data_IF_133673031650
#
_entry.id   IF_133673031650
#
_cell.length_a   1.000
_cell.length_b   1.000
_cell.length_c   1.000
_cell.angle_alpha   90.00
_cell.angle_beta   90.00
_cell.angle_gamma   90.00
#
_symmetry.space_group_name_H-M   'P 1'
#
loop_
_entity.id
_entity.type
_entity.pdbx_description
1 polymer ?
#
# COMPACT_ATOMS: atom_id res chain seq x y z
N UNK A 1 -0.37 -5.46 28.44
CA UNK A 1 0.66 -5.84 27.61
C UNK A 1 0.43 -4.54 26.42
N UNK A 2 1.32 -4.38 25.50
CA UNK A 2 1.24 -3.71 24.42
C UNK A 2 1.36 -4.48 23.15
N UNK A 3 -0.40 -4.22 22.74
CA UNK A 3 -0.84 -4.75 21.88
C UNK A 3 0.27 -5.18 20.50
N UNK A 4 0.95 -5.89 20.29
CA UNK A 4 2.15 -6.28 19.35
C UNK A 4 1.35 -5.87 17.75
N UNK A 5 1.76 -4.93 16.91
CA UNK A 5 0.96 -5.05 15.77
C UNK A 5 1.72 -5.54 14.85
N UNK A 6 0.78 -6.45 13.98
CA UNK A 6 0.97 -7.32 13.10
C UNK A 6 0.36 -7.05 11.47
N UNK A 7 0.94 -7.38 10.43
CA UNK A 7 0.47 -7.84 9.20
C UNK A 7 -0.54 -9.06 8.88
N UNK A 8 -2.21 -8.74 8.57
CA UNK A 8 -2.78 -9.86 8.18
C UNK A 8 -3.19 -9.75 7.07
N UNK A 9 -3.33 -10.91 6.47
CA UNK A 9 -4.58 -11.25 5.31
C UNK A 9 -6.02 -10.55 5.33
N UNK A 10 -6.17 -10.07 4.57
CA UNK A 10 -7.45 -9.83 4.83
C UNK A 10 -8.71 -10.63 4.09
N UNK A 11 -9.59 -10.89 5.14
CA UNK A 11 -10.03 -12.12 5.48
C UNK A 11 -11.53 -11.74 6.14
N UNK A 12 -12.20 -12.21 6.01
CA UNK A 12 -13.91 -12.32 6.75
C UNK A 12 -13.67 -12.00 8.20
N UNK A 13 -12.88 -12.48 8.65
CA UNK A 13 -12.65 -12.39 10.28
C UNK A 13 -12.02 -10.94 10.60
N UNK A 14 -11.55 -10.89 9.79
CA UNK A 14 -11.33 -8.87 10.06
C UNK A 14 -11.62 -8.02 9.67
N UNK A 15 -13.02 -8.27 8.73
CA UNK A 15 -13.60 -7.32 8.07
C UNK A 15 -14.40 -6.30 8.50
N UNK A 16 -15.32 -6.74 9.60
CA UNK A 16 -16.10 -5.57 10.41
C UNK A 16 -15.21 -4.36 10.88
N UNK A 17 -14.24 -5.01 11.78
CA UNK A 17 -13.46 -3.89 11.97
C UNK A 17 -13.16 -2.92 10.62
N UNK A 18 -12.47 -3.79 9.68
CA UNK A 18 -12.40 -2.45 8.71
C UNK A 18 -13.37 -1.97 8.14
N UNK A 19 -14.81 -2.24 7.94
CA UNK A 19 -15.68 -1.48 7.58
C UNK A 19 -16.10 -0.61 8.48
N UNK A 20 -15.90 -0.70 10.36
CA UNK A 20 -15.93 0.46 11.04
C UNK A 20 -14.74 1.66 10.66
N UNK A 21 -13.91 1.11 10.34
CA UNK A 21 -13.31 2.23 9.81
C UNK A 21 -13.39 2.94 8.54
N UNK A 22 -13.80 1.93 7.78
CA UNK A 22 -14.44 3.16 5.99
C UNK A 22 -15.70 3.87 7.14
N UNK A 23 -16.79 3.52 7.65
CA UNK A 23 -17.98 4.38 8.06
C UNK A 23 -17.51 5.47 9.26
N UNK A 24 -16.25 5.28 9.90
CA UNK A 24 -15.53 6.31 9.93
C UNK A 24 -14.82 7.36 9.58
N UNK A 25 -15.49 7.11 7.50
CA UNK A 25 -15.08 8.02 6.81
C UNK A 25 -13.22 7.47 6.28
N UNK A 26 -12.77 6.79 7.40
CA UNK A 26 -11.48 6.41 6.76
C UNK A 26 -11.25 6.01 4.92
N UNK A 27 -10.40 6.33 4.48
CA UNK A 27 -10.12 5.46 3.32
C UNK A 27 -8.30 5.78 3.14
N UNK A 28 -8.15 4.45 2.36
CA UNK A 28 -6.26 4.66 2.15
C UNK A 28 -6.25 5.76 0.73
N UNK A 29 -7.05 6.66 0.64
CA UNK A 29 -6.46 7.85 -0.49
C UNK A 29 -7.34 9.10 0.48
N UNK A 30 -7.10 8.85 1.65
CA UNK A 30 -8.06 10.20 2.39
C UNK A 30 -9.46 10.65 1.92
N UNK A 31 -10.17 9.91 1.05
CA UNK A 31 -11.65 10.52 0.21
C UNK A 31 -12.52 9.99 1.19
N UNK A 32 -13.60 10.45 1.32
CA UNK A 32 -15.02 9.83 2.08
C UNK A 32 -15.51 9.45 0.93
N UNK A 33 -15.57 9.56 -0.62
CA UNK A 33 -16.04 8.72 -1.55
C UNK A 33 -15.69 7.40 -1.42
N UNK A 34 -14.24 7.21 -1.68
CA UNK A 34 -13.58 6.01 -1.69
C UNK A 34 -14.34 4.78 -0.37
N UNK A 35 -14.11 5.78 0.90
CA UNK A 35 -14.46 5.44 1.60
C UNK A 35 -15.98 4.19 1.70
N UNK A 36 -17.04 5.21 1.03
CA UNK A 36 -18.51 4.50 0.63
C UNK A 36 -18.39 3.30 -0.68
N UNK A 37 -17.17 3.87 -1.42
CA UNK A 37 -17.19 3.27 -2.44
C UNK A 37 -16.94 1.31 -2.10
N UNK A 38 -15.71 1.62 -1.60
CA UNK A 38 -15.73 0.21 -0.92
C UNK A 38 -16.68 -0.23 0.41
N UNK A 39 -17.26 0.56 0.60
CA UNK A 39 -18.51 0.09 1.64
C UNK A 39 -19.23 -0.90 0.62
N UNK A 40 -19.73 -0.10 -0.65
CA UNK A 40 -20.84 -0.34 -1.44
C UNK A 40 -20.41 -1.70 -2.04
N UNK A 41 -19.00 -2.14 -2.21
CA UNK A 41 -18.27 -3.15 -2.51
C UNK A 41 -18.68 -4.32 -1.97
N UNK A 42 -18.35 -4.07 -0.42
CA UNK A 42 -18.14 -5.19 0.52
C UNK A 42 -19.75 -5.75 0.72
N UNK A 43 -20.46 -4.78 0.74
CA UNK A 43 -22.18 -4.99 0.91
C UNK A 43 -22.76 -5.82 -0.91
N UNK A 44 -22.13 -5.69 -2.16
CA UNK A 44 -22.21 -6.34 -3.44
C UNK A 44 -21.51 -7.83 -3.08
N UNK A 45 -20.26 -7.84 -2.66
CA UNK A 45 -19.98 -9.44 -2.83
C UNK A 45 -18.53 -9.06 -1.40
N UNK A 46 -18.58 -9.85 -0.52
CA UNK A 46 -17.52 -9.68 0.41
C UNK A 46 -16.22 -10.33 0.29
N UNK A 47 -16.49 -11.90 -0.53
CA UNK A 47 -15.89 -12.68 -1.66
C UNK A 47 -15.14 -12.09 -2.45
N UNK A 48 -15.55 -11.45 -3.68
CA UNK A 48 -14.98 -10.19 -4.73
C UNK A 48 -14.30 -9.32 -4.34
N UNK A 49 -14.65 -8.67 -2.93
CA UNK A 49 -13.67 -7.81 -2.74
C UNK A 49 -12.69 -7.91 -1.47
N UNK A 50 -12.61 -9.16 -1.15
CA UNK A 50 -11.34 -9.52 -0.13
C UNK A 50 -10.64 -9.88 -1.49
N UNK A 51 -11.34 -11.21 -2.50
CA UNK A 51 -10.39 -11.70 -3.41
C UNK A 51 -8.96 -10.43 -4.12
N UNK A 52 -9.99 -9.61 -4.31
CA UNK A 52 -9.10 -8.28 -5.32
C UNK A 52 -7.69 -7.44 -4.04
N UNK A 53 -7.97 -8.01 -3.27
CA UNK A 53 -6.81 -8.04 -2.19
C UNK A 53 -5.69 -8.54 -2.15
N UNK A 54 -5.72 -10.09 -2.59
CA UNK A 54 -4.77 -10.70 -3.09
C UNK A 54 -4.77 -11.32 -4.38
N UNK A 55 -4.18 -10.13 -5.14
CA UNK A 55 -4.29 -10.85 -7.05
C UNK A 55 -2.96 -10.81 -6.94
N UNK A 56 -2.30 -11.94 -6.86
CA UNK A 56 -0.65 -12.06 -7.00
C UNK A 56 -0.75 -12.36 -8.99
N UNK A 57 -1.49 -12.34 -9.42
CA UNK A 57 -1.08 -13.21 -10.79
C UNK A 57 -1.87 -11.44 -11.90
N UNK A 58 -2.69 -10.96 -11.23
CA UNK A 58 -3.07 -9.45 -12.06
C UNK A 58 -4.17 -10.57 -12.61
N UNK A 59 -4.94 -11.13 -12.07
CA UNK A 59 -6.68 -11.57 -12.68
C UNK A 59 -7.66 -10.54 -12.59
N UNK A 60 -7.22 -9.62 -11.85
CA UNK A 60 -8.31 -8.44 -11.66
C UNK A 60 -8.51 -8.07 -12.99
N UNK A 61 -9.82 -7.40 -12.83
CA UNK A 61 -10.24 -6.23 -14.03
C UNK A 61 -9.02 -5.22 -14.17
N UNK A 62 -8.74 -4.66 -15.59
CA UNK A 62 -8.23 -3.29 -15.50
C UNK A 62 -8.28 -2.50 -14.55
N UNK A 63 -7.47 -1.21 -14.99
CA UNK A 63 -7.92 -0.36 -13.88
C UNK A 63 -7.83 0.88 -14.93
N UNK A 64 -9.35 1.25 -14.55
CA UNK A 64 -9.67 2.99 -15.23
C UNK A 64 -8.80 3.79 -14.91
N UNK A 65 -7.83 4.47 -15.57
CA UNK A 65 -7.62 5.77 -15.06
C UNK A 65 -8.21 6.85 -15.47
N UNK A 66 -7.50 8.27 -14.36
CA UNK A 66 -8.59 9.26 -14.51
C UNK A 66 -8.72 9.99 -16.22
N UNK A 67 -8.23 9.82 -17.25
CA UNK A 67 -8.21 10.07 -18.80
C UNK A 67 -9.39 9.29 -19.44
N UNK A 68 -9.70 8.15 -18.45
CA UNK A 68 -10.83 7.33 -18.97
C UNK A 68 -9.87 6.08 -19.87
N UNK A 69 -9.19 6.01 -19.96
CA UNK A 69 -7.76 4.85 -20.64
C UNK A 69 -8.49 4.11 -19.52
N UNK A 70 -7.83 2.88 -20.16
CA UNK A 70 -7.62 1.10 -19.64
C UNK A 70 -6.40 0.73 -19.58
N UNK A 71 -6.04 0.31 -18.19
CA UNK A 71 -4.39 -0.34 -18.13
C UNK A 71 -4.77 -0.84 -17.50
N UNK A 72 -3.87 -2.92 -18.03
CA UNK A 72 -3.54 -3.62 -17.16
C UNK A 72 -3.46 -3.16 -15.51
N UNK A 73 -4.16 -4.03 -15.07
CA UNK A 73 -3.57 -4.45 -13.46
C UNK A 73 -2.13 -5.43 -13.33
N UNK A 74 -1.18 -4.59 -12.68
CA UNK A 74 0.17 -5.04 -11.96
C UNK A 74 -0.20 -6.22 -10.85
N UNK A 75 0.59 -7.64 -10.69
CA UNK A 75 -0.20 -8.21 -9.87
C UNK A 75 0.26 -7.43 -8.55
N UNK A 76 -0.39 -8.17 -6.94
CA UNK A 76 -0.09 -7.29 -5.86
C UNK A 76 -0.73 -7.88 -4.54
N UNK A 77 -0.75 -7.20 -3.62
CA UNK A 77 -1.83 -8.07 -3.07
C UNK A 77 -1.80 -6.90 -1.67
N UNK A 78 -2.73 -6.80 -0.45
CA UNK A 78 -3.02 -6.16 0.44
C UNK A 78 -2.80 -6.50 1.51
N UNK A 79 -1.98 -6.09 3.07
CA UNK A 79 -2.14 -6.74 4.22
C UNK A 79 -2.61 -5.43 5.22
N UNK A 80 -3.75 -6.25 6.30
CA UNK A 80 -4.08 -5.11 6.78
C UNK A 80 -3.01 -5.24 8.59
N UNK A 81 -2.96 -4.16 8.97
CA UNK A 81 -2.14 -3.85 10.01
C UNK A 81 -3.10 -3.95 11.25
N UNK A 82 -2.70 -4.27 11.53
CA UNK A 82 -3.63 -5.38 13.22
C UNK A 82 -3.71 -5.18 14.56
N UNK A 83 -3.82 -4.91 15.28
CA UNK A 83 -3.38 -4.93 16.77
C UNK A 83 -4.39 -5.10 17.94
N UNK A 84 -5.64 -6.07 17.39
CA UNK A 84 -6.60 -6.80 17.95
C UNK A 84 -8.00 -5.78 17.08
N UNK A 85 -7.56 -4.92 16.49
CA UNK A 85 -8.90 -4.31 15.59
C UNK A 85 -7.85 -3.72 14.51
N UNK A 86 -8.48 -2.84 13.04
CA UNK A 86 -7.78 -2.37 12.07
C UNK A 86 -7.51 -1.19 12.23
N UNK A 87 -5.86 -0.99 11.82
CA UNK A 87 -4.85 -0.47 12.26
C UNK A 87 -4.59 1.07 10.49
N UNK A 88 -5.03 0.09 9.90
CA UNK A 88 -4.35 0.25 8.37
C UNK A 88 -4.12 -0.95 7.85
N UNK A 89 -3.70 -0.05 5.96
CA UNK A 89 -3.21 -1.37 5.68
C UNK A 89 -2.13 -0.50 4.60
N UNK A 90 -1.50 -1.83 4.19
CA UNK A 90 -0.04 -1.60 3.23
C UNK A 90 -0.33 -2.54 2.24
N UNK A 91 0.26 -2.25 0.85
CA UNK A 91 0.40 -2.79 -0.04
C UNK A 91 1.22 -3.08 -1.40
N UNK A 92 1.73 -4.26 -1.57
CA UNK A 92 2.72 -4.35 -2.76
C UNK A 92 2.23 -4.61 -4.22
N UNK A 93 3.01 -4.00 -5.02
CA UNK A 93 2.53 -4.00 -6.23
C UNK A 93 3.99 -4.34 -7.22
N UNK A 94 4.03 -5.33 -7.94
CA UNK A 94 5.60 -5.05 -8.57
C UNK A 94 5.09 -5.67 -10.37
N UNK A 95 5.98 -5.19 -11.60
CA UNK A 95 6.11 -6.05 -12.83
C UNK A 95 7.02 -6.71 -13.10
N UNK A 96 6.17 -7.58 -13.43
CA UNK A 96 7.12 -9.59 -13.61
C UNK A 96 8.36 -9.08 -14.86
N UNK A 97 9.19 -9.74 -13.86
CA UNK A 97 10.47 -9.83 -14.74
C UNK A 97 11.16 -8.26 -14.59
N UNK A 98 11.11 -7.43 -13.46
CA UNK A 98 11.70 -6.21 -14.03
C UNK A 98 11.17 -5.00 -12.78
N UNK A 99 12.34 -4.68 -12.47
CA UNK A 99 12.12 -3.52 -11.55
C UNK A 99 11.11 -2.24 -11.64
N UNK A 100 11.00 -1.95 -12.87
CA UNK A 100 10.57 -0.95 -13.02
C UNK A 100 9.04 -0.86 -13.43
N UNK A 101 8.34 -0.53 -12.95
CA UNK A 101 6.81 0.23 -12.44
C UNK A 101 6.28 1.10 -14.11
N UNK A 102 5.04 0.65 -14.61
CA UNK A 102 4.81 1.64 -15.25
C UNK A 102 4.25 2.96 -15.10
N UNK A 103 4.07 4.23 -15.86
CA UNK A 103 3.96 5.89 -15.83
C UNK A 103 3.08 5.56 -14.26
N UNK A 104 1.86 4.99 -14.67
CA UNK A 104 0.83 5.15 -13.91
C UNK A 104 0.52 4.29 -12.15
N UNK A 105 2.00 3.60 -11.82
CA UNK A 105 2.27 3.33 -10.71
C UNK A 105 3.95 4.07 -9.99
N UNK A 106 3.42 4.71 -9.00
CA UNK A 106 4.10 5.36 -8.47
C UNK A 106 5.24 5.11 -8.00
N UNK A 107 5.45 3.66 -7.04
CA UNK A 107 6.01 3.34 -6.65
C UNK A 107 5.39 1.68 -5.89
N UNK A 108 6.66 1.02 -5.68
CA UNK A 108 6.07 -0.61 -5.69
C UNK A 108 4.92 -1.00 -4.04
N UNK A 109 5.47 -0.09 -3.12
CA UNK A 109 4.48 0.00 -1.36
C UNK A 109 3.69 0.91 -1.76
N UNK A 110 2.47 1.19 -1.14
CA UNK A 110 1.40 2.33 -0.28
C UNK A 110 1.00 1.17 1.13
N UNK A 111 1.33 3.10 2.01
CA UNK A 111 0.49 2.20 3.10
C UNK A 111 -0.21 3.37 3.78
N UNK A 112 -1.16 3.28 4.41
CA UNK A 112 -2.08 4.27 5.26
C UNK A 112 -2.63 3.89 6.61
N UNK A 113 -2.18 4.37 7.87
CA UNK A 113 -2.69 4.16 8.90
C UNK A 113 -3.29 4.95 9.33
N UNK A 114 -4.91 4.42 9.94
CA UNK A 114 -5.70 4.92 10.53
C UNK A 114 -5.73 6.27 11.31
N UNK A 115 -6.03 7.44 11.78
CA UNK A 115 -5.87 8.49 12.16
C UNK A 115 -5.49 8.91 13.68
N UNK A 116 -6.25 7.45 14.21
CA UNK A 116 -6.87 7.12 15.85
C UNK A 116 -5.61 6.44 15.97
N UNK A 117 -4.87 5.81 15.52
CA UNK A 117 -3.38 4.94 15.41
C UNK A 117 -2.05 5.57 14.72
N UNK A 118 -2.28 6.83 14.90
CA UNK A 118 -1.11 7.40 13.89
C UNK A 118 -0.36 7.88 15.12
N UNK A 119 1.44 7.47 14.83
CA UNK A 119 2.27 8.25 16.08
C UNK A 119 2.44 6.92 16.89
N UNK A 120 1.99 5.67 16.44
CA UNK A 120 2.42 4.41 17.31
C UNK A 120 3.33 3.61 16.55
N UNK A 121 3.92 3.80 15.12
CA UNK A 121 5.43 3.39 14.87
C UNK A 121 4.71 2.38 13.78
N UNK A 122 3.25 1.53 13.40
CA UNK A 122 2.97 1.32 13.03
C UNK A 122 3.16 1.01 11.40
N UNK A 123 3.33 2.12 10.64
CA UNK A 123 3.89 2.03 9.36
C UNK A 123 5.02 1.90 9.39
N UNK A 124 6.13 1.87 10.22
CA UNK A 124 7.09 1.70 10.00
C UNK A 124 7.42 0.32 10.53
N UNK A 125 6.32 -0.33 11.71
CA UNK A 125 6.65 -1.69 11.75
C UNK A 125 5.91 -2.38 10.10
N UNK A 126 4.93 -1.64 9.68
CA UNK A 126 4.28 -2.49 8.70
C UNK A 126 5.18 -2.88 7.62
N UNK A 127 5.91 -1.59 7.13
CA UNK A 127 6.98 -1.88 6.33
C UNK A 127 8.01 -2.47 6.55
N UNK A 128 8.69 -2.59 7.71
CA UNK A 128 9.42 -3.81 8.07
C UNK A 128 9.12 -4.98 7.55
N UNK A 129 7.99 -5.41 7.87
CA UNK A 129 7.04 -6.71 7.38
C UNK A 129 6.95 -7.17 6.13
N UNK A 130 6.71 -6.17 5.50
CA UNK A 130 6.53 -6.49 4.22
C UNK A 130 7.54 -6.71 3.21
N UNK A 131 8.94 -6.37 3.34
CA UNK A 131 10.15 -6.20 2.82
C UNK A 131 10.70 -8.33 2.28
N UNK A 132 10.12 -8.83 3.53
CA UNK A 132 10.54 -10.14 3.20
C UNK A 132 9.66 -10.51 1.59
N UNK A 133 8.57 -10.33 1.80
CA UNK A 133 7.89 -10.71 0.80
C UNK A 133 7.92 -10.45 -0.95
N UNK A 134 8.74 -8.89 -0.47
CA UNK A 134 9.79 -8.33 -1.71
C UNK A 134 11.15 -9.37 -2.48
N UNK A 135 11.40 -9.77 -1.03
CA UNK A 135 12.75 -10.29 -1.55
C UNK A 135 12.73 -11.91 -1.75
N UNK A 136 11.40 -12.66 -1.74
CA UNK A 136 11.09 -13.53 -1.95
C UNK A 136 10.81 -13.15 -3.50
N UNK A 137 10.30 -12.61 -4.47
CA UNK A 137 10.17 -12.37 -5.84
C UNK A 137 11.65 -11.89 -6.35
N UNK A 138 12.52 -12.23 -5.73
CA UNK A 138 13.98 -11.65 -5.97
C UNK A 138 14.41 -10.40 -6.71
N UNK A 139 13.60 -9.40 -5.62
CA UNK A 139 14.00 -7.76 -6.42
C UNK A 139 14.56 -7.39 -5.46
N UNK A 140 16.03 -6.68 -6.30
CA UNK A 140 17.06 -6.25 -5.49
C UNK A 140 16.85 -4.93 -4.53
N UNK A 141 15.92 -4.06 -5.35
CA UNK A 141 15.15 -2.95 -3.92
C UNK A 141 13.54 -2.70 -4.26
N UNK A 142 13.59 -2.29 -3.50
CA UNK A 142 11.80 -1.36 -4.20
C UNK A 142 11.89 -0.08 -3.64
N UNK A 143 11.20 0.53 -4.96
CA UNK A 143 10.74 1.84 -4.40
C UNK A 143 9.32 2.42 -3.44
N UNK A 144 9.48 3.26 -2.81
CA UNK A 144 8.57 3.98 -2.42
C UNK A 144 8.36 5.66 -2.42
N UNK A 145 7.31 6.44 -2.60
CA UNK A 145 7.20 7.28 -3.16
C UNK A 145 6.49 8.25 -2.17
N UNK A 146 6.71 9.56 -1.60
CA UNK A 146 5.86 10.06 -1.20
C UNK A 146 5.76 11.62 -1.15
N UNK A 147 5.22 12.43 -0.43
CA UNK A 147 5.68 14.07 -1.02
C UNK A 147 6.41 14.40 -0.16
N UNK A 148 7.09 15.65 -0.53
CA UNK A 148 8.11 16.61 0.29
C UNK A 148 7.86 16.83 1.07
N UNK A 149 6.67 17.36 1.71
CA UNK A 149 6.02 17.87 3.04
C UNK A 149 5.26 16.42 3.81
N UNK A 150 5.49 15.23 3.79
CA UNK A 150 5.06 14.32 4.19
C UNK A 150 6.11 13.54 5.14
N UNK A 151 6.70 14.62 5.81
CA UNK A 151 8.00 14.25 6.51
C UNK A 151 7.32 12.77 7.64
N UNK A 152 6.20 12.41 8.09
CA UNK A 152 5.92 11.20 8.63
C UNK A 152 6.36 10.14 7.37
N UNK A 153 6.06 10.27 6.34
CA UNK A 153 6.02 8.82 5.49
C UNK A 153 7.91 8.85 5.26
N UNK A 154 8.65 10.19 5.16
CA UNK A 154 10.04 10.26 5.20
C UNK A 154 10.56 9.69 5.92
N UNK A 155 10.22 9.61 7.16
CA UNK A 155 10.94 9.18 8.16
C UNK A 155 10.69 7.24 8.60
N UNK A 156 9.31 7.22 8.28
CA UNK A 156 9.11 5.56 7.83
C UNK A 156 9.81 4.95 7.19
N UNK A 157 9.96 5.45 5.81
CA UNK A 157 10.64 4.82 4.84
C UNK A 157 12.12 4.72 5.27
N UNK A 158 12.80 6.10 5.72
CA UNK A 158 14.56 6.19 6.11
C UNK A 158 14.59 5.39 7.12
N UNK A 159 13.66 5.05 8.02
CA UNK A 159 13.90 4.21 8.95
C UNK A 159 13.88 2.44 8.63
N UNK A 160 13.28 2.34 7.45
CA UNK A 160 13.16 1.00 7.00
C UNK A 160 14.65 1.03 5.51
N UNK A 161 15.42 2.04 6.18
CA UNK A 161 16.57 1.66 4.90
C UNK A 161 16.35 2.53 4.15
N UNK A 162 15.59 3.00 3.80
CA UNK A 162 15.24 4.29 2.22
C UNK A 162 16.24 4.86 2.23
N UNK A 163 16.67 5.39 0.59
CA UNK A 163 17.80 6.24 0.36
C UNK A 163 16.64 7.12 -0.39
N UNK A 164 16.84 8.41 -0.55
CA UNK A 164 16.82 9.59 -1.34
C UNK A 164 17.14 8.84 -2.68
N UNK A 165 16.22 8.49 -3.71
CA UNK A 165 16.89 8.04 -4.90
C UNK A 165 16.58 9.38 -6.27
N UNK A 166 15.63 10.13 -5.97
CA UNK A 166 15.24 11.18 -7.03
C UNK A 166 14.17 12.13 -6.46
N UNK A 167 13.73 13.55 -6.66
CA UNK A 167 12.79 13.97 -6.72
C UNK A 167 12.29 14.57 -8.39
N UNK A 168 11.13 14.04 -7.83
CA UNK A 168 10.34 13.77 -9.78
C UNK A 168 9.03 15.01 -9.33
N UNK A 169 8.43 15.07 -10.74
CA UNK A 169 7.03 15.96 -10.99
C UNK A 169 6.39 14.20 -11.19
N UNK A 170 5.54 14.26 -10.39
CA UNK A 170 4.32 12.92 -10.31
C UNK A 170 3.38 13.49 -12.42
N UNK A 171 3.29 12.69 -12.51
CA UNK A 171 2.42 12.78 -13.82
C UNK A 171 1.20 13.26 -13.61
N UNK A 172 0.24 13.63 -14.22
CA UNK A 172 -0.35 14.68 -14.38
C UNK A 172 -2.20 13.91 -13.84
N UNK A 173 -1.89 12.84 -14.05
CA UNK A 173 -2.67 11.69 -13.49
C UNK A 173 -2.67 12.04 -12.08
N UNK A 174 -1.64 12.64 -11.41
CA UNK A 174 -0.90 12.36 -9.88
C UNK A 174 -0.63 14.31 -9.24
N UNK A 175 -1.49 15.00 -10.19
CA UNK A 175 -1.48 16.09 -9.73
C UNK A 175 -0.39 17.33 -10.61
N UNK A 176 0.67 16.75 -11.19
CA UNK A 176 1.95 17.63 -11.72
C UNK A 176 2.29 17.82 -10.53
N UNK A 177 2.78 17.35 -9.47
CA UNK A 177 3.18 17.99 -7.96
C UNK A 177 4.77 17.45 -8.19
N UNK A 178 5.24 17.82 -7.00
CA UNK A 178 6.49 16.98 -6.45
C UNK A 178 6.53 16.28 -5.61
N UNK A 179 7.37 15.23 -5.92
CA UNK A 179 7.12 13.62 -5.42
C UNK A 179 8.75 13.74 -4.91
N UNK A 180 8.83 13.15 -3.78
CA UNK A 180 10.30 12.30 -3.21
C UNK A 180 10.37 10.24 -3.60
N UNK A 181 11.54 9.81 -4.46
CA UNK A 181 10.87 8.48 -4.82
C UNK A 181 12.26 7.93 -4.06
N UNK A 182 12.19 7.20 -2.79
CA UNK A 182 13.41 6.41 -2.05
C UNK A 182 13.25 4.86 -2.70
N UNK A 183 14.43 4.36 -2.43
CA UNK A 183 14.85 3.29 -2.35
C UNK A 183 15.05 2.31 -1.30
N UNK A 184 14.41 1.67 -0.99
CA UNK A 184 14.84 0.63 0.01
C UNK A 184 16.28 -0.69 -0.75
N UNK A 185 17.27 -0.86 -0.37
CA UNK A 185 17.76 -2.33 -1.17
C UNK A 185 17.46 -3.68 -0.55
N UNK A 186 17.15 -4.61 -1.22
CA UNK A 186 17.23 -5.83 -0.65
C UNK A 186 18.20 -7.03 -0.42
N UNK A 187 18.94 -6.69 0.64
CA UNK A 187 20.29 -7.60 0.60
C UNK A 187 19.54 -9.07 0.80
N UNK A 188 20.21 -9.71 -0.54
CA UNK A 188 20.20 -10.89 -0.24
C UNK A 188 21.09 -11.83 1.28
N UNK A 189 20.87 -12.15 2.41
CA UNK A 189 21.94 -12.20 2.93
C UNK A 189 22.65 -13.34 2.46
N UNK A 190 23.79 -13.08 2.15
CA UNK A 190 24.86 -13.81 1.64
C UNK A 190 24.81 -14.99 3.11
N UNK A 191 24.24 -16.81 2.76
CA UNK A 191 24.37 -17.69 3.02
C UNK A 191 25.83 -18.04 3.53
#
# INVERSE_FOLDING_TARGET
>A
MAQYMKLVSPSHEHLASYMAALQRGWSMTGEAAAAQEELREIEGSSYIFLARKEDREALGAPITLPDGSSVPRLPGFHRWLWDGEFCGTISFRWQPGTTELPPHCLGHIGYAVVPWKQGLGYATEALRQILPEAMVLGMPFIEVTTDPTNTASQKVIERNGGVLFETFIKPIQFGSKPGLRYRIYLSHGSA
#
